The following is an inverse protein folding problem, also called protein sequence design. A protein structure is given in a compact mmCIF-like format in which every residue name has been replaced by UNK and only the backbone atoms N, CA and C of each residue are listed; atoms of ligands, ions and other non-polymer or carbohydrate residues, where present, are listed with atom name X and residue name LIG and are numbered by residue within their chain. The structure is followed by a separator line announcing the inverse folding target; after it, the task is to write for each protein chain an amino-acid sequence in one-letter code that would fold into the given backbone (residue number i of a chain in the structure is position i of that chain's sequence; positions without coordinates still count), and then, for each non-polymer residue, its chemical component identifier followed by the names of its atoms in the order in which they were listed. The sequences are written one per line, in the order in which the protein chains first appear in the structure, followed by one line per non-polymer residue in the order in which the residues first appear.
data_IF_501833254093
#
_entry.id   IF_501833254093
#
_cell.length_a   1.000
_cell.length_b   1.000
_cell.length_c   1.000
_cell.angle_alpha   90.00
_cell.angle_beta   90.00
_cell.angle_gamma   90.00
#
_symmetry.space_group_name_H-M   'P 1'
#
loop_
_entity.id
_entity.type
_entity.pdbx_description
1 polymer ?
#
# COMPACT_ATOMS: atom_id res chain seq x y z
N UNK A 1 44.61 -10.68 38.61
CA UNK A 1 43.63 -10.49 39.57
C UNK A 1 42.88 -9.30 38.40
N UNK A 2 43.33 -8.14 37.56
CA UNK A 2 41.94 -7.62 36.84
C UNK A 2 42.23 -8.13 35.31
N UNK A 3 43.52 -8.66 34.90
CA UNK A 3 43.37 -9.75 33.85
C UNK A 3 42.25 -10.82 33.47
N UNK A 4 42.20 -11.51 34.94
CA UNK A 4 40.54 -12.41 35.35
C UNK A 4 39.45 -12.04 35.11
N UNK A 5 39.22 -10.81 35.55
CA UNK A 5 38.12 -9.85 35.66
C UNK A 5 37.42 -9.28 34.12
N UNK A 6 38.62 -8.74 33.78
CA UNK A 6 38.46 -8.34 32.38
C UNK A 6 38.13 -9.94 31.36
N UNK A 7 38.53 -10.80 31.48
CA UNK A 7 38.21 -12.14 30.36
C UNK A 7 37.07 -12.63 31.12
N UNK A 8 37.04 -12.55 32.11
CA UNK A 8 35.40 -12.90 32.60
C UNK A 8 34.76 -11.82 32.02
N UNK A 9 34.52 -11.00 32.05
CA UNK A 9 33.57 -9.63 31.75
C UNK A 9 33.51 -9.79 30.17
N UNK A 10 34.65 -10.03 29.14
CA UNK A 10 34.33 -10.41 27.81
C UNK A 10 33.58 -11.88 27.53
N UNK A 11 33.46 -12.71 28.35
CA UNK A 11 33.48 -14.46 28.12
C UNK A 11 31.81 -14.07 28.54
N UNK A 12 31.27 -13.46 29.42
CA UNK A 12 29.73 -12.92 29.88
C UNK A 12 29.12 -12.47 28.56
N UNK A 13 29.74 -11.11 27.77
CA UNK A 13 29.55 -10.43 26.74
C UNK A 13 29.37 -10.95 25.22
N UNK A 14 29.83 -12.87 25.48
CA UNK A 14 30.02 -13.11 24.25
C UNK A 14 28.70 -13.59 23.86
N UNK A 15 28.12 -14.45 24.98
CA UNK A 15 27.25 -15.47 24.97
C UNK A 15 25.50 -14.96 25.25
N UNK A 16 25.42 -13.92 24.65
CA UNK A 16 24.41 -12.69 24.79
C UNK A 16 23.92 -12.78 23.18
N UNK A 17 23.54 -13.95 22.60
CA UNK A 17 23.17 -13.72 21.30
C UNK A 17 21.54 -12.72 21.31
N UNK A 18 21.80 -11.39 21.60
CA UNK A 18 20.86 -10.67 20.59
C UNK A 18 20.54 -11.47 18.99
N UNK A 19 20.36 -12.11 18.99
CA UNK A 19 19.69 -12.31 17.45
C UNK A 19 18.48 -12.26 17.61
N UNK A 20 17.60 -11.77 16.17
CA UNK A 20 16.35 -11.42 15.89
C UNK A 20 15.86 -12.32 16.35
N UNK A 21 16.28 -13.65 16.13
CA UNK A 21 15.53 -15.16 16.37
C UNK A 21 15.25 -15.46 17.54
N UNK A 22 15.98 -15.32 18.26
CA UNK A 22 15.89 -15.74 19.93
C UNK A 22 15.32 -14.73 20.16
N UNK A 23 15.26 -13.74 20.28
CA UNK A 23 13.83 -12.44 20.57
C UNK A 23 12.27 -12.91 20.46
N UNK A 24 12.37 -13.33 19.48
CA UNK A 24 11.27 -14.12 19.02
C UNK A 24 10.57 -15.16 19.58
N UNK A 25 11.54 -16.55 19.56
CA UNK A 25 11.52 -17.57 20.42
C UNK A 25 11.16 -17.55 21.27
N UNK A 26 11.64 -16.92 22.20
CA UNK A 26 11.70 -16.47 23.61
C UNK A 26 10.31 -15.42 24.17
N UNK A 27 9.96 -14.68 23.03
CA UNK A 27 8.56 -13.66 23.33
C UNK A 27 7.11 -14.64 23.48
N UNK A 28 6.97 -13.78 24.96
CA UNK A 28 5.20 -14.27 24.83
C UNK A 28 4.60 -14.61 24.13
N UNK A 29 3.51 -15.64 24.16
CA UNK A 29 2.32 -15.97 22.92
C UNK A 29 1.90 -14.85 22.30
N UNK A 30 1.24 -13.85 22.67
CA UNK A 30 0.77 -12.22 22.84
C UNK A 30 2.01 -11.39 21.91
N UNK A 31 3.13 -11.34 22.34
CA UNK A 31 3.87 -10.64 21.69
C UNK A 31 4.13 -11.32 20.04
N UNK A 32 4.09 -12.55 20.36
CA UNK A 32 4.83 -13.43 18.91
C UNK A 32 3.40 -13.12 18.53
N UNK A 33 2.14 -13.15 18.65
CA UNK A 33 1.21 -13.25 17.00
C UNK A 33 1.13 -11.57 17.03
N UNK A 34 1.02 -10.50 17.65
CA UNK A 34 1.38 -9.36 17.30
C UNK A 34 2.49 -9.26 16.50
N UNK A 35 3.83 -10.07 16.41
CA UNK A 35 4.83 -9.84 15.46
C UNK A 35 4.70 -10.60 13.97
N UNK A 36 3.90 -12.03 14.36
CA UNK A 36 3.32 -12.51 13.36
C UNK A 36 2.70 -11.87 12.22
N UNK A 37 1.21 -11.13 13.34
CA UNK A 37 0.76 -10.47 12.38
C UNK A 37 0.80 -8.81 11.66
N UNK A 38 2.29 -8.38 11.91
CA UNK A 38 3.08 -7.04 11.62
C UNK A 38 3.35 -7.23 10.52
N UNK A 39 4.22 -8.69 10.71
CA UNK A 39 5.24 -9.02 9.43
C UNK A 39 3.80 -9.42 8.27
N UNK A 40 3.40 -10.01 8.52
CA UNK A 40 2.15 -10.37 7.45
C UNK A 40 1.22 -9.18 6.77
N UNK A 41 1.19 -8.45 7.78
CA UNK A 41 0.88 -6.98 7.03
C UNK A 41 1.77 -6.23 6.26
N UNK A 42 2.99 -6.11 6.23
CA UNK A 42 4.06 -5.54 6.14
C UNK A 42 4.73 -6.18 4.51
N UNK A 43 4.59 -7.41 4.16
CA UNK A 43 4.55 -8.38 3.42
C UNK A 43 3.15 -7.81 2.07
N UNK A 44 2.38 -8.14 2.70
CA UNK A 44 0.98 -7.52 1.99
C UNK A 44 1.17 -6.68 1.26
N UNK A 45 1.80 -5.31 2.23
CA UNK A 45 1.63 -4.15 1.71
C UNK A 45 3.08 -4.01 0.78
N UNK A 46 4.01 -4.32 1.28
CA UNK A 46 4.95 -4.62 -0.50
C UNK A 46 4.34 -5.46 -1.88
N UNK A 47 3.59 -6.18 -1.61
CA UNK A 47 3.16 -6.51 -2.31
C UNK A 47 2.27 -5.68 -3.30
N UNK A 48 1.74 -4.96 -2.73
CA UNK A 48 0.31 -3.41 -3.16
C UNK A 48 0.74 -2.57 -3.43
N UNK A 49 2.13 -2.40 -2.80
CA UNK A 49 3.13 -1.67 -3.24
C UNK A 49 4.12 -1.31 -4.60
N UNK A 50 4.77 -2.81 -5.07
CA UNK A 50 4.74 -3.41 -6.22
C UNK A 50 4.11 -3.61 -7.39
N UNK A 51 2.81 -3.88 -7.17
CA UNK A 51 1.81 -3.64 -7.79
C UNK A 51 1.42 -2.73 -8.68
N UNK A 52 1.10 -1.74 -7.66
CA UNK A 52 0.71 -0.11 -7.66
C UNK A 52 1.48 0.86 -8.55
N UNK A 53 2.81 0.30 -8.05
CA UNK A 53 4.04 1.09 -9.05
C UNK A 53 4.27 0.97 -10.16
N UNK A 54 3.93 -0.45 -10.64
CA UNK A 54 3.74 -1.09 -11.76
C UNK A 54 2.74 -0.72 -12.70
N UNK A 55 1.81 -0.84 -12.32
CA UNK A 55 0.52 -0.26 -12.25
C UNK A 55 0.75 1.11 -12.92
N UNK A 56 0.32 1.67 -12.50
CA UNK A 56 0.75 3.38 -12.67
C UNK A 56 1.79 3.93 -13.80
N UNK A 57 2.81 3.38 -13.63
CA UNK A 57 3.63 3.43 -14.85
C UNK A 57 3.12 2.91 -16.48
N UNK A 58 2.20 1.70 -16.27
CA UNK A 58 2.35 0.92 -17.02
C UNK A 58 0.80 2.14 -18.04
N UNK A 59 0.07 2.63 -16.77
CA UNK A 59 -1.35 2.97 -17.12
C UNK A 59 -0.97 4.36 -18.34
N UNK A 60 0.26 5.29 -17.25
CA UNK A 60 0.88 6.76 -18.11
C UNK A 60 1.23 6.27 -19.18
N UNK A 61 2.24 5.68 -18.94
CA UNK A 61 2.69 5.43 -20.62
C UNK A 61 1.92 5.32 -21.98
N UNK A 62 0.78 3.87 -21.19
CA UNK A 62 -0.02 3.71 -22.08
C UNK A 62 -1.18 4.67 -22.78
N UNK A 63 -1.77 5.20 -21.35
CA UNK A 63 -2.22 6.78 -21.88
C UNK A 63 -1.97 7.98 -22.34
N UNK A 64 -0.78 8.38 -22.59
CA UNK A 64 0.05 9.18 -23.41
C UNK A 64 0.37 8.40 -24.80
N UNK A 65 0.74 7.55 -24.93
CA UNK A 65 0.66 6.66 -26.26
C UNK A 65 -0.83 6.88 -27.10
N UNK A 66 -1.85 6.60 -25.91
CA UNK A 66 -3.57 6.32 -26.76
C UNK A 66 -4.04 8.13 -27.00
N UNK A 67 -3.53 9.01 -26.16
CA UNK A 67 -4.03 10.78 -26.07
C UNK A 67 -3.25 11.04 -27.96
N UNK A 68 -1.77 10.78 -27.80
CA UNK A 68 -1.14 11.32 -29.30
C UNK A 68 -1.89 10.36 -30.15
N UNK A 69 -2.01 9.46 -30.18
CA UNK A 69 -2.48 8.70 -31.24
C UNK A 69 -4.27 9.05 -31.60
N UNK A 70 -4.78 9.38 -30.66
CA UNK A 70 -6.25 9.75 -31.09
C UNK A 70 -6.43 11.18 -31.76
N UNK A 71 -5.08 12.11 -31.18
CA UNK A 71 -4.93 13.75 -31.78
C UNK A 71 -4.50 13.89 -32.91
N UNK A 72 -4.16 12.68 -33.48
CA UNK A 72 -3.06 12.83 -34.65
C UNK A 72 -4.22 12.00 -35.56
N UNK A 73 -5.35 11.27 -35.13
CA UNK A 73 -6.19 10.80 -35.82
C UNK A 73 -6.82 11.71 -36.69
N UNK A 74 -7.76 11.63 -37.89
CA UNK A 74 -8.39 12.38 -38.95
C UNK A 74 -9.89 12.49 -37.85
N UNK A 75 -10.68 11.26 -37.53
CA UNK A 75 -11.79 11.30 -36.66
C UNK A 75 -11.85 9.81 -35.60
N UNK A 76 -12.45 10.36 -34.94
CA UNK A 76 -13.05 9.40 -33.86
C UNK A 76 -13.20 8.25 -34.11
N UNK A 77 -14.28 8.05 -35.43
CA UNK A 77 -14.46 6.66 -35.93
C UNK A 77 -13.35 6.25 -36.57
N UNK A 78 -12.61 6.58 -37.37
CA UNK A 78 -11.47 5.96 -37.75
C UNK A 78 -10.75 5.58 -36.85
N UNK A 79 -10.29 6.06 -35.40
CA UNK A 79 -9.52 5.64 -34.47
C UNK A 79 -10.08 4.79 -34.03
N UNK A 80 -11.46 4.39 -33.41
CA UNK A 80 -12.17 3.59 -32.87
C UNK A 80 -11.88 2.41 -33.63
N UNK A 81 -12.01 2.20 -34.98
CA UNK A 81 -12.04 1.15 -35.87
C UNK A 81 -10.70 0.36 -35.91
N UNK A 82 -9.52 1.42 -35.39
CA UNK A 82 -8.32 0.80 -35.39
C UNK A 82 -7.53 0.27 -34.00
N UNK A 83 -8.56 0.40 -33.08
CA UNK A 83 -7.97 0.11 -31.76
C UNK A 83 -8.06 -1.91 -31.35
N UNK A 84 -7.15 -2.13 -30.94
CA UNK A 84 -7.08 -3.63 -30.74
C UNK A 84 -8.44 -4.24 -29.86
N UNK A 85 -8.99 -5.49 -30.16
CA UNK A 85 -9.97 -6.43 -29.01
C UNK A 85 -9.72 -5.95 -28.29
N UNK A 86 -8.48 -6.44 -27.38
CA UNK A 86 -7.94 -6.48 -25.84
C UNK A 86 -7.67 -5.04 -25.30
N UNK A 87 -8.25 -3.89 -24.72
CA UNK A 87 -7.56 -2.72 -24.23
C UNK A 87 -7.84 -2.71 -22.47
N UNK A 88 -6.73 -2.95 -22.19
CA UNK A 88 -6.43 -2.84 -20.50
C UNK A 88 -6.10 -1.12 -19.78
N UNK A 89 -6.00 -0.06 -20.67
CA UNK A 89 -6.08 0.84 -20.62
C UNK A 89 -7.51 1.41 -20.29
N UNK A 90 -7.39 2.37 -19.25
CA UNK A 90 -8.63 2.84 -18.96
C UNK A 90 -9.01 4.04 -19.51
N UNK A 91 -8.32 4.70 -20.03
CA UNK A 91 -8.48 5.71 -20.92
C UNK A 91 -9.33 5.21 -22.63
N UNK A 92 -8.64 4.40 -22.76
CA UNK A 92 -9.12 3.95 -24.17
C UNK A 92 -10.44 2.94 -23.79
N UNK A 93 -10.62 2.23 -22.81
CA UNK A 93 -12.02 1.44 -22.73
C UNK A 93 -13.25 2.91 -22.15
N UNK A 94 -12.56 3.65 -22.08
CA UNK A 94 -13.54 5.34 -22.09
C UNK A 94 -13.66 5.41 -22.81
N UNK A 95 -13.07 5.33 -24.05
CA UNK A 95 -13.25 5.76 -25.75
C UNK A 95 -13.79 4.97 -25.94
N UNK A 96 -13.89 3.66 -25.93
CA UNK A 96 -14.21 2.70 -26.77
C UNK A 96 -15.44 2.54 -26.28
N UNK A 97 -15.78 2.90 -25.02
CA UNK A 97 -17.67 2.16 -24.32
C UNK A 97 -18.42 3.62 -24.94
N UNK A 98 -17.63 5.20 -25.13
CA UNK A 98 -18.71 6.33 -25.12
C UNK A 98 -18.65 5.79 -27.11
N UNK A 99 -17.66 5.60 -28.06
CA UNK A 99 -18.33 5.52 -29.10
C UNK A 99 -19.06 4.23 -29.17
N UNK A 100 -18.99 3.41 -28.84
CA UNK A 100 -19.95 2.36 -29.10
C UNK A 100 -21.77 2.93 -28.41
N UNK A 101 -22.05 3.55 -27.61
CA UNK A 101 -23.01 4.63 -27.10
C UNK A 101 -23.54 5.58 -27.82
N UNK A 102 -22.33 6.05 -28.79
CA UNK A 102 -22.54 6.97 -29.59
C UNK A 102 -22.92 6.75 -30.56
N UNK A 103 -22.45 5.31 -31.34
CA UNK A 103 -22.73 4.74 -33.05
C UNK A 103 -23.88 4.21 -32.86
N UNK A 104 -24.84 3.66 -31.64
CA UNK A 104 -25.96 3.03 -31.25
C UNK A 104 -27.02 3.98 -31.03
N UNK A 105 -26.74 5.34 -30.35
CA UNK A 105 -27.58 6.35 -30.26
C UNK A 105 -28.34 6.27 -31.76
N UNK A 106 -30.06 6.19 -31.81
CA UNK A 106 -30.57 6.31 -32.79
C UNK A 106 -31.49 7.81 -32.74
N UNK A 107 -31.15 8.11 -31.26
CA UNK A 107 -32.11 9.73 -31.13
C UNK A 107 -30.79 10.62 -30.75
N UNK A 108 -31.00 11.98 -31.14
CA UNK A 108 -29.74 13.08 -30.85
C UNK A 108 -30.26 13.66 -30.09
N UNK A 109 -31.91 13.77 -29.31
CA UNK A 109 -32.59 14.42 -28.27
C UNK A 109 -31.40 14.19 -26.57
N UNK A 110 -30.68 14.87 -26.56
CA UNK A 110 -29.99 15.10 -25.22
C UNK A 110 -28.61 14.04 -25.04
N UNK A 111 -28.18 13.62 -26.30
CA UNK A 111 -27.31 12.72 -26.50
C UNK A 111 -26.15 13.55 -25.67
N UNK A 112 -25.72 14.65 -25.94
CA UNK A 112 -24.00 15.05 -24.79
C UNK A 112 -24.77 14.53 -23.53
N UNK A 113 -25.80 14.71 -22.69
CA UNK A 113 -26.33 15.12 -21.38
C UNK A 113 -26.20 13.25 -20.74
N UNK A 114 -26.83 12.61 -21.64
CA UNK A 114 -26.44 11.05 -21.40
C UNK A 114 -24.68 10.43 -21.52
N UNK A 115 -23.78 10.90 -22.49
CA UNK A 115 -22.71 10.67 -22.93
C UNK A 115 -22.14 11.60 -21.72
N UNK A 116 -22.24 12.44 -21.10
CA UNK A 116 -21.52 12.78 -19.83
C UNK A 116 -21.84 12.40 -19.00
N UNK A 117 -22.98 12.13 -18.64
CA UNK A 117 -23.28 10.96 -17.46
C UNK A 117 -22.41 9.30 -17.50
N UNK A 118 -22.46 9.10 -18.43
CA UNK A 118 -22.13 7.84 -18.95
C UNK A 118 -20.41 7.69 -18.90
N UNK A 119 -19.99 8.79 -19.41
CA UNK A 119 -18.31 9.14 -18.90
C UNK A 119 -18.33 8.89 -17.70
N UNK A 120 -18.64 9.87 -16.77
CA UNK A 120 -18.70 10.43 -15.34
C UNK A 120 -18.73 8.72 -14.46
N UNK A 121 -19.39 8.36 -15.14
CA UNK A 121 -20.03 6.24 -14.36
C UNK A 121 -18.66 5.58 -14.80
N UNK A 122 -18.58 5.62 -16.01
CA UNK A 122 -17.11 4.75 -16.25
C UNK A 122 -16.19 5.30 -15.99
N UNK A 123 -15.66 6.41 -15.88
CA UNK A 123 -14.37 7.28 -14.70
C UNK A 123 -14.26 6.68 -13.48
N UNK A 124 -15.76 6.80 -12.79
CA UNK A 124 -15.67 6.74 -11.56
C UNK A 124 -15.42 4.93 -11.66
N UNK A 125 -16.17 3.96 -11.94
CA UNK A 125 -15.80 2.97 -12.12
C UNK A 125 -14.03 2.37 -12.56
N UNK A 126 -13.72 2.80 -13.17
CA UNK A 126 -11.81 2.78 -13.53
C UNK A 126 -10.99 2.96 -12.41
N UNK A 127 -11.85 4.53 -11.90
CA UNK A 127 -10.98 4.71 -10.49
C UNK A 127 -11.03 3.64 -9.83
N UNK A 128 -12.29 2.98 -9.14
CA UNK A 128 -12.53 2.03 -7.93
C UNK A 128 -11.59 0.61 -8.05
N UNK A 129 -11.86 0.91 -9.60
CA UNK A 129 -10.63 -0.84 -9.73
C UNK A 129 -9.24 -0.15 -9.36
N UNK A 130 -8.43 1.20 -9.50
CA UNK A 130 -7.50 1.71 -9.51
C UNK A 130 -7.20 1.35 -8.47
N UNK A 131 -7.78 2.02 -7.57
CA UNK A 131 -7.56 2.51 -6.29
C UNK A 131 -7.51 1.11 -5.69
N UNK A 132 -7.98 0.06 -5.66
CA UNK A 132 -8.03 -1.14 -5.17
C UNK A 132 -6.43 -1.32 -4.48
N UNK A 133 -6.72 -1.26 -2.91
CA UNK A 133 -6.27 -1.92 -2.08
C UNK A 133 -5.07 -0.77 -1.43
N UNK A 134 -5.57 0.64 -1.33
CA UNK A 134 -4.99 2.12 -1.00
C UNK A 134 -5.54 2.16 0.38
N UNK A 135 -6.90 1.32 0.61
CA UNK A 135 -7.80 1.53 2.05
C UNK A 135 -6.64 0.70 2.56
N UNK A 136 -6.13 -0.26 2.85
CA UNK A 136 -5.64 -1.37 3.17
C UNK A 136 -4.13 -0.70 3.47
N UNK A 137 -3.28 -0.08 2.47
CA UNK A 137 -1.82 0.89 2.50
C UNK A 137 -2.43 1.87 4.12
N UNK A 138 -3.49 2.59 3.89
CA UNK A 138 -3.90 3.46 4.91
C UNK A 138 -3.99 3.30 6.21
N UNK A 139 -4.70 1.64 6.10
CA UNK A 139 -5.11 0.98 7.63
C UNK A 139 -3.87 0.78 8.09
N UNK A 140 -2.67 -0.13 7.56
CA UNK A 140 -1.71 -0.58 7.90
C UNK A 140 -0.83 0.47 8.56
N UNK A 141 -0.68 1.88 7.58
CA UNK A 141 -0.03 2.97 7.97
C UNK A 141 -0.39 3.86 9.09
N UNK A 142 -2.08 3.31 9.46
CA UNK A 142 -2.52 4.42 10.91
C UNK A 142 -2.33 3.14 12.28
N UNK A 143 -2.21 1.90 11.56
CA UNK A 143 -3.09 1.24 13.01
C UNK A 143 -1.71 0.49 13.19
N UNK A 144 -0.34 0.33 12.65
CA UNK A 144 0.61 -1.00 12.78
C UNK A 144 1.34 -0.36 13.98
N UNK A 145 1.89 1.15 14.27
CA UNK A 145 2.37 1.96 15.18
C UNK A 145 1.76 1.60 16.58
N UNK A 146 0.36 1.21 16.62
CA UNK A 146 -0.36 0.76 17.91
C UNK A 146 -0.13 -0.21 18.21
N UNK A 147 -0.50 -1.42 17.02
CA UNK A 147 -0.75 -2.67 17.31
C UNK A 147 0.69 -2.97 17.52
N UNK A 148 1.70 -2.67 17.45
CA UNK A 148 3.77 -2.72 17.70
C UNK A 148 3.58 -1.69 19.47
N UNK A 149 2.90 -0.27 19.70
CA UNK A 149 2.90 -0.46 20.67
C UNK A 149 2.14 -1.03 22.18
N UNK A 150 1.42 -1.71 21.53
CA UNK A 150 0.57 -2.93 22.27
C UNK A 150 1.38 -3.84 22.89
N UNK A 151 2.28 -4.65 21.74
CA UNK A 151 3.29 -5.45 22.32
C UNK A 151 4.12 -4.81 22.94
N UNK A 152 4.50 -3.95 22.90
CA UNK A 152 5.70 -3.05 23.82
C UNK A 152 5.02 -3.03 25.29
N UNK A 153 3.65 -2.62 25.66
CA UNK A 153 2.98 -2.58 26.34
C UNK A 153 3.02 -4.08 27.37
N UNK A 154 2.26 -4.77 26.73
CA UNK A 154 2.08 -5.82 27.14
C UNK A 154 3.54 -6.75 27.98
N UNK A 155 4.60 -6.98 26.45
CA UNK A 155 5.98 -7.36 26.96
C UNK A 155 6.71 -6.63 28.67
N UNK A 156 6.54 -5.24 28.36
CA UNK A 156 6.59 -4.39 29.67
C UNK A 156 5.94 -5.01 31.04
N UNK A 157 4.99 -5.34 30.60
CA UNK A 157 3.65 -5.63 31.77
C UNK A 157 4.54 -7.13 32.71
N UNK A 158 4.69 -8.31 31.59
CA UNK A 158 4.89 -9.10 31.54
C UNK A 158 6.31 -9.15 32.09
N UNK A 159 7.56 -8.56 31.30
CA UNK A 159 8.95 -8.36 32.49
C UNK A 159 8.41 -8.33 33.74
N UNK A 160 7.88 -7.12 34.31
CA UNK A 160 7.64 -6.42 35.93
C UNK A 160 6.73 -7.69 36.65
N UNK A 161 6.07 -8.73 36.29
CA UNK A 161 4.86 -9.62 36.85
C UNK A 161 6.46 -10.13 36.99
N UNK A 162 7.36 -10.87 35.79
CA UNK A 162 8.24 -11.72 36.53
C UNK A 162 9.26 -11.53 37.66
N UNK A 163 9.50 -10.21 37.93
CA UNK A 163 10.39 -9.37 38.85
C UNK A 163 9.26 -9.71 40.38
N UNK A 164 7.35 -9.70 40.31
CA UNK A 164 7.13 -9.91 41.04
C UNK A 164 7.21 -11.18 41.38
N UNK A 165 6.88 -12.03 40.96
CA UNK A 165 7.25 -13.67 40.83
C UNK A 165 8.66 -13.83 41.54
N UNK A 166 9.61 -13.92 40.83
CA UNK A 166 10.95 -13.83 40.82
C UNK A 166 11.79 -13.80 42.59
N UNK A 167 10.88 -12.36 42.99
CA UNK A 167 11.00 -11.47 43.98
C UNK A 167 12.73 -10.96 43.65
N UNK A 168 12.93 -11.10 42.31
CA UNK A 168 14.45 -10.53 42.09
C UNK A 168 14.59 -9.34 41.11
N UNK A 169 15.07 -8.09 41.81
CA UNK A 169 15.17 -6.97 40.75
C UNK A 169 15.90 -6.74 39.89
N UNK A 170 17.03 -7.75 39.83
CA UNK A 170 17.96 -8.46 38.94
C UNK A 170 17.74 -7.42 37.42
N UNK A 171 18.13 -6.55 36.60
CA UNK A 171 18.14 -6.34 35.57
C UNK A 171 18.27 -7.39 33.97
N UNK A 172 19.13 -8.34 34.84
CA UNK A 172 19.74 -9.40 33.84
C UNK A 172 18.17 -10.22 33.64
N UNK A 173 17.11 -9.91 34.38
CA UNK A 173 16.01 -11.06 34.22
C UNK A 173 14.87 -10.25 33.50
N UNK A 174 14.67 -9.01 33.00
CA UNK A 174 13.87 -8.34 32.98
C UNK A 174 14.48 -7.81 31.43
N UNK A 175 15.27 -7.62 31.01
CA UNK A 175 16.08 -6.89 29.89
C UNK A 175 15.55 -7.70 28.89
N UNK A 176 15.92 -9.07 28.70
CA UNK A 176 15.49 -9.47 27.38
C UNK A 176 13.96 -9.45 27.15
N UNK A 177 12.83 -9.30 27.95
CA UNK A 177 11.84 -9.18 27.84
C UNK A 177 11.29 -7.79 27.23
N UNK A 178 12.28 -6.69 28.05
CA UNK A 178 11.91 -5.58 27.64
C UNK A 178 12.85 -5.25 26.03
N UNK A 179 13.54 -6.05 25.56
CA UNK A 179 14.06 -5.96 24.45
C UNK A 179 13.19 -6.62 23.49
N UNK A 180 12.10 -7.77 23.50
CA UNK A 180 11.88 -7.93 22.76
C UNK A 180 10.62 -7.40 22.75
N UNK A 181 9.98 -6.43 23.65
CA UNK A 181 8.63 -5.60 23.47
C UNK A 181 9.25 -4.80 22.84
N UNK A 182 10.21 -3.86 23.63
CA UNK A 182 10.52 -2.85 22.04
C UNK A 182 10.95 -3.51 20.72
N UNK A 183 11.65 -4.44 20.42
CA UNK A 183 10.95 -4.90 19.00
C UNK A 183 10.09 -5.38 18.04
N UNK A 184 9.16 -5.53 18.74
CA UNK A 184 7.68 -5.32 18.79
C UNK A 184 7.03 -3.96 17.90
N UNK A 185 7.67 -3.03 18.96
CA UNK A 185 7.35 -1.27 18.51
C UNK A 185 8.21 -1.55 17.12
N UNK A 186 9.46 -1.47 17.02
CA UNK A 186 10.23 -1.21 15.58
C UNK A 186 9.63 -2.14 14.73
N UNK A 187 9.18 -3.07 14.52
CA UNK A 187 8.30 -3.87 13.34
C UNK A 187 6.78 -3.31 12.89
N UNK A 188 6.56 -2.49 14.13
CA UNK A 188 5.20 -2.04 13.86
C UNK A 188 5.73 -0.61 12.87
N UNK A 189 6.65 0.23 13.46
CA UNK A 189 6.49 1.53 12.46
C UNK A 189 7.59 0.81 11.26
N UNK A 190 8.39 -0.01 10.96
CA UNK A 190 8.90 -0.87 10.04
C UNK A 190 7.61 -1.16 8.75
N UNK A 191 6.56 -2.05 9.08
CA UNK A 191 5.50 -2.05 8.13
C UNK A 191 4.51 -0.73 8.02
N UNK A 192 4.49 0.14 9.36
CA UNK A 192 4.13 1.66 8.93
C UNK A 192 4.34 2.36 8.00
N UNK A 193 5.49 2.72 8.04
CA UNK A 193 6.26 3.92 7.34
C UNK A 193 5.93 3.47 5.76
N UNK A 194 6.15 2.12 5.10
CA UNK A 194 6.51 2.15 3.70
C UNK A 194 5.03 2.24 3.44
N UNK A 195 4.12 1.67 4.26
CA UNK A 195 2.77 1.77 3.56
C UNK A 195 2.05 3.08 3.59
N UNK A 196 2.29 4.17 4.36
CA UNK A 196 1.96 5.90 4.72
C UNK A 196 2.35 6.55 3.47
N UNK A 197 4.08 6.21 3.15
CA UNK A 197 4.49 6.77 1.82
C UNK A 197 4.08 6.83 0.49
N UNK A 198 3.86 5.12 0.20
CA UNK A 198 2.91 4.82 -0.77
C UNK A 198 1.44 4.83 -1.11
N UNK A 199 0.71 4.95 -0.01
CA UNK A 199 -0.33 5.57 0.15
C UNK A 199 -0.67 6.91 -0.30
N UNK A 200 0.15 7.61 -0.10
CA UNK A 200 0.22 9.28 -0.44
C UNK A 200 0.75 9.34 -1.83
N UNK A 201 1.44 8.84 -2.53
CA UNK A 201 1.83 9.01 -3.61
C UNK A 201 1.11 8.15 -4.12
N UNK A 202 0.59 7.31 -4.29
CA UNK A 202 -0.60 6.51 -5.28
C UNK A 202 -1.80 7.36 -5.29
N UNK A 203 -2.37 8.04 -4.22
CA UNK A 203 -3.42 8.22 -3.71
C UNK A 203 -3.00 10.04 -4.39
N UNK A 204 -2.06 10.31 -4.73
CA UNK A 204 -1.81 11.56 -5.50
C UNK A 204 -1.42 11.27 -7.26
N UNK A 205 -1.33 10.47 -7.14
CA UNK A 205 -1.01 9.72 -8.64
C UNK A 205 -2.22 9.52 -9.12
N UNK A 206 -3.45 9.09 -9.08
CA UNK A 206 -4.53 8.24 -8.81
C UNK A 206 -5.52 9.75 -9.20
N UNK A 207 -5.38 10.81 -8.16
CA UNK A 207 -6.30 12.12 -8.51
C UNK A 207 -5.34 12.81 -9.71
N UNK A 208 -4.18 12.35 -9.92
CA UNK A 208 -3.55 13.18 -11.00
C UNK A 208 -4.45 12.40 -12.70
N UNK A 209 -4.46 11.12 -12.51
CA UNK A 209 -4.93 10.20 -13.40
C UNK A 209 -6.16 10.92 -13.63
N UNK A 210 -7.27 10.33 -12.31
CA UNK A 210 -8.63 11.21 -12.52
C UNK A 210 -8.93 12.43 -13.42
N UNK A 211 -7.81 13.88 -12.91
CA UNK A 211 -8.15 14.77 -13.59
C UNK A 211 -7.52 14.54 -15.39
N UNK A 212 -6.49 13.73 -15.82
CA UNK A 212 -6.75 13.45 -16.90
C UNK A 212 -7.58 12.52 -17.80
N UNK A 213 -8.27 12.08 -17.47
CA UNK A 213 -9.50 11.52 -17.51
C UNK A 213 -10.46 12.24 -17.87
N UNK A 214 -11.05 13.32 -17.03
CA UNK A 214 -12.19 14.35 -17.01
C UNK A 214 -11.80 15.25 -18.20
N UNK A 215 -10.58 15.90 -18.22
CA UNK A 215 -9.89 16.50 -19.29
C UNK A 215 -10.45 15.79 -20.62
N UNK A 216 -9.64 14.40 -20.66
CA UNK A 216 -10.19 13.68 -21.89
C UNK A 216 -11.67 13.27 -22.45
N UNK A 217 -12.24 13.65 -21.50
CA UNK A 217 -13.79 13.45 -21.52
C UNK A 217 -14.48 14.95 -22.23
N UNK A 218 -13.97 16.04 -21.33
CA UNK A 218 -14.52 17.47 -21.82
C UNK A 218 -14.17 17.02 -23.01
N UNK A 219 -12.96 17.02 -23.68
CA UNK A 219 -12.17 17.39 -24.88
C UNK A 219 -13.10 16.43 -26.18
N UNK A 220 -13.13 15.22 -25.62
CA UNK A 220 -14.07 14.63 -26.45
C UNK A 220 -15.25 14.69 -26.52
N UNK A 221 -16.08 15.50 -25.53
CA UNK A 221 -17.65 15.86 -25.73
C UNK A 221 -17.53 16.88 -26.34
N UNK A 222 -16.55 17.91 -26.61
CA UNK A 222 -16.74 19.06 -27.39
C UNK A 222 -16.52 18.90 -28.79
N UNK A 223 -15.97 17.67 -29.17
CA UNK A 223 -15.76 17.46 -30.55
C UNK A 223 -17.11 16.79 -31.48
N UNK A 224 -18.11 15.93 -30.42
CA UNK A 224 -19.09 14.97 -30.87
C UNK A 224 -20.36 16.44 -30.81
#
# INVERSE_FOLDING_TARGET
MEADITSQAVGLASNTDFSLWSLFIRADFIVKSVILMLIGCSIYSWAIIIEKFRSFKKINLETEEFEEKFWKSKSAETFYNSLPVNLENPMALLFKDSMQTLLKAKNKSNLNERMSNMLEVNIEKQMVTLEKGFTFLATVGSTAPFIGLFGTVWGIMNSFQSIAISRNTSLAIVAPGIAEALFATALGLLAAIPAVVAYNKFNNDSKKYLQKLENFSKRFLSII
#
